data_IF_972933279178
#
_entry.id   IF_972933279178
#
_cell.length_a   1.000
_cell.length_b   1.000
_cell.length_c   1.000
_cell.angle_alpha   90.00
_cell.angle_beta   90.00
_cell.angle_gamma   90.00
#
_symmetry.space_group_name_H-M   'P 1'
#
loop_
_entity.id
_entity.type
_entity.pdbx_description
1 polymer ?
#
# COMPACT_ATOMS: atom_id res chain seq x y z
N UNK A 1 6.36 9.31 -10.74
CA UNK A 1 7.26 8.83 -9.91
C UNK A 1 8.89 9.37 -10.21
N UNK A 2 9.70 9.50 -9.19
CA UNK A 2 10.86 10.24 -9.13
C UNK A 2 11.91 9.59 -8.40
N UNK A 3 13.30 9.30 -8.18
CA UNK A 3 14.14 9.22 -7.18
C UNK A 3 15.19 10.09 -7.24
N UNK A 4 15.79 10.46 -5.96
CA UNK A 4 17.03 10.77 -6.13
C UNK A 4 18.04 10.06 -4.97
N UNK A 5 18.93 10.65 -4.63
CA UNK A 5 19.76 10.34 -3.49
C UNK A 5 20.28 12.05 -3.18
N UNK A 6 20.38 12.11 -1.59
CA UNK A 6 20.04 12.97 -0.85
C UNK A 6 21.04 12.21 0.42
N UNK A 7 22.13 12.90 0.49
CA UNK A 7 22.97 12.65 1.55
C UNK A 7 23.41 10.80 2.27
N UNK A 8 23.65 10.33 0.94
CA UNK A 8 23.68 8.82 0.79
C UNK A 8 22.09 7.78 0.55
N UNK A 9 21.32 8.28 0.77
CA UNK A 9 20.08 8.45 0.93
C UNK A 9 19.11 8.60 -0.09
N UNK A 10 18.79 6.70 -0.75
CA UNK A 10 18.23 6.60 -1.75
C UNK A 10 16.60 7.63 -1.14
N UNK A 11 15.59 8.25 -1.89
CA UNK A 11 14.20 8.92 -1.89
C UNK A 11 13.64 8.87 -3.23
N UNK A 12 12.19 8.58 -2.33
CA UNK A 12 11.34 8.53 -3.60
C UNK A 12 9.88 9.52 -3.51
N UNK A 13 9.82 9.87 -4.67
CA UNK A 13 8.83 11.15 -4.81
C UNK A 13 7.78 10.08 -5.76
N UNK A 14 6.40 9.97 -5.38
CA UNK A 14 5.23 9.26 -5.74
C UNK A 14 4.12 10.19 -6.71
N UNK A 15 4.51 11.33 -6.87
CA UNK A 15 3.59 12.38 -7.76
C UNK A 15 2.16 11.64 -7.97
N UNK A 16 1.22 11.98 -6.59
CA UNK A 16 0.09 11.45 -6.16
C UNK A 16 -0.97 13.00 -5.86
N UNK A 17 -0.86 13.90 -7.15
CA UNK A 17 -1.79 14.44 -6.63
C UNK A 17 -3.12 14.81 -5.84
N UNK A 18 -3.67 13.31 -5.96
CA UNK A 18 -4.99 13.20 -5.16
C UNK A 18 -4.20 12.72 -3.84
N UNK A 19 -3.58 12.73 -3.32
CA UNK A 19 -3.37 12.27 -2.17
C UNK A 19 -1.87 12.92 -1.44
N UNK A 20 -2.76 13.92 -0.66
CA UNK A 20 -1.98 14.56 0.00
C UNK A 20 -0.66 14.44 0.85
N UNK A 21 -0.61 13.05 1.02
CA UNK A 21 0.73 12.81 1.37
C UNK A 21 1.60 12.21 0.38
N UNK A 22 1.18 12.40 -0.23
CA UNK A 22 2.18 12.07 -1.78
C UNK A 22 2.31 12.75 -2.61
N UNK A 23 2.10 14.43 -2.51
CA UNK A 23 2.63 15.32 -3.55
C UNK A 23 4.03 14.83 -4.00
N UNK A 24 3.60 16.17 -5.46
CA UNK A 24 5.50 16.30 -5.89
C UNK A 24 6.39 16.71 -5.33
N UNK A 25 6.03 17.47 -4.27
CA UNK A 25 6.95 17.97 -3.50
C UNK A 25 7.45 16.85 -1.91
N UNK A 26 7.02 15.88 -2.24
CA UNK A 26 7.03 15.03 -0.99
C UNK A 26 7.78 13.77 -0.95
N UNK A 27 9.25 13.72 -0.28
CA UNK A 27 10.05 12.81 -0.95
C UNK A 27 10.40 11.61 0.28
N UNK A 28 10.07 10.63 0.56
CA UNK A 28 9.98 9.49 1.07
C UNK A 28 11.60 8.70 1.19
N UNK A 29 12.36 8.68 2.28
CA UNK A 29 13.45 7.74 2.04
C UNK A 29 13.05 6.81 2.01
N UNK A 30 13.62 5.77 1.00
CA UNK A 30 12.99 3.99 0.46
C UNK A 30 12.99 3.17 1.72
N UNK A 31 13.99 3.47 3.13
CA UNK A 31 14.17 2.71 4.10
C UNK A 31 12.77 2.90 4.88
N UNK A 32 11.76 3.94 5.17
CA UNK A 32 11.14 4.08 5.35
C UNK A 32 9.44 3.50 5.17
N UNK A 33 9.36 2.87 3.89
CA UNK A 33 8.48 2.42 2.66
C UNK A 33 8.16 1.70 3.15
N UNK A 34 8.48 0.41 3.66
CA UNK A 34 8.07 -0.45 4.29
C UNK A 34 7.09 -0.48 5.94
N UNK A 35 7.64 0.75 6.77
CA UNK A 35 6.79 1.31 7.18
C UNK A 35 5.55 1.91 7.57
N UNK A 36 5.67 2.56 5.97
CA UNK A 36 4.50 3.47 5.41
C UNK A 36 3.46 2.49 4.59
N UNK A 37 4.05 1.41 4.08
CA UNK A 37 3.52 0.10 3.47
C UNK A 37 2.46 -0.73 4.75
N UNK A 38 3.08 -0.59 6.17
CA UNK A 38 2.39 -1.58 6.85
C UNK A 38 1.38 -0.80 7.48
N UNK A 39 1.88 0.67 7.60
CA UNK A 39 0.96 1.67 8.12
C UNK A 39 -0.56 1.63 7.28
N UNK A 40 -0.66 2.11 5.66
CA UNK A 40 -1.44 1.83 4.80
C UNK A 40 -2.09 0.67 4.95
N UNK A 41 -1.59 -0.38 5.09
CA UNK A 41 -2.52 -1.60 5.15
C UNK A 41 -3.14 -1.92 6.16
N UNK A 42 -2.96 -1.42 7.49
CA UNK A 42 -3.53 -1.65 9.00
C UNK A 42 -4.58 -0.39 8.72
N UNK A 43 -4.15 0.59 8.17
CA UNK A 43 -5.83 1.31 7.97
C UNK A 43 -6.74 1.06 6.65
N UNK A 44 -6.34 0.16 5.92
CA UNK A 44 -7.41 -0.38 4.92
C UNK A 44 -7.75 -2.16 5.53
N UNK A 45 -7.19 -2.55 6.53
CA UNK A 45 -7.65 -3.31 7.36
C UNK A 45 -8.70 -3.24 8.53
N UNK A 46 -8.71 -2.24 8.81
CA UNK A 46 -9.22 -0.87 10.34
C UNK A 46 -10.63 0.24 9.71
N UNK A 47 -10.91 0.02 8.31
CA UNK A 47 -11.67 1.09 7.65
C UNK A 47 -13.15 0.31 7.35
N UNK A 48 -14.08 0.85 8.20
CA UNK A 48 -15.71 0.80 7.42
C UNK A 48 -16.48 1.18 6.29
N UNK A 49 -17.34 0.46 5.65
CA UNK A 49 -17.74 0.35 5.02
C UNK A 49 -18.62 1.71 4.02
N UNK A 50 -17.80 2.85 4.79
CA UNK A 50 -18.92 3.84 4.09
C UNK A 50 -18.48 4.45 3.01
N UNK A 51 -18.87 5.22 2.13
CA UNK A 51 -19.05 6.05 1.39
C UNK A 51 -17.31 6.81 1.09
N UNK A 52 -17.04 7.33 2.45
CA UNK A 52 -16.15 8.33 2.24
C UNK A 52 -14.65 7.47 2.12
N UNK A 53 -14.64 6.24 3.48
CA UNK A 53 -13.84 5.68 3.82
C UNK A 53 -13.46 4.52 2.02
N UNK A 54 -14.34 4.78 1.05
CA UNK A 54 -14.10 4.05 0.01
C UNK A 54 -13.23 4.91 -0.81
N UNK A 55 -13.92 6.15 -0.89
CA UNK A 55 -12.34 7.20 -1.81
C UNK A 55 -11.23 7.23 -1.24
N UNK A 56 -11.23 7.20 0.31
CA UNK A 56 -10.11 6.86 1.04
C UNK A 56 -9.25 5.95 0.70
N UNK A 57 -9.94 4.66 0.62
CA UNK A 57 -9.33 3.75 0.20
C UNK A 57 -8.91 3.15 -0.93
N UNK A 58 -9.47 3.66 -1.98
CA UNK A 58 -8.95 3.70 -3.39
C UNK A 58 -8.07 4.86 -3.57
N UNK A 59 -7.59 5.47 -2.55
CA UNK A 59 -6.02 6.36 -2.36
C UNK A 59 -4.93 5.70 -1.83
N UNK A 60 -5.81 5.16 -1.04
CA UNK A 60 -4.51 4.28 0.10
C UNK A 60 -3.98 3.08 -1.07
N UNK A 61 -5.14 2.38 -1.35
CA UNK A 61 -4.26 1.16 -1.96
C UNK A 61 -3.50 1.62 -3.41
N UNK A 62 -3.53 2.82 -3.90
CA UNK A 62 -3.48 3.13 -5.21
C UNK A 62 -1.42 3.56 -4.82
N UNK A 63 -1.58 3.95 -3.31
CA UNK A 63 -0.82 4.38 -2.81
C UNK A 63 0.55 2.89 -2.21
N UNK A 64 -0.27 2.10 -1.92
CA UNK A 64 0.50 0.93 -1.88
C UNK A 64 1.13 0.09 -3.34
N UNK A 65 0.63 0.70 -4.24
CA UNK A 65 0.95 0.18 -5.62
C UNK A 65 2.20 0.71 -5.99
N UNK A 66 2.21 1.77 -5.64
CA UNK A 66 3.50 2.62 -5.86
C UNK A 66 4.48 2.09 -4.97
N UNK A 67 4.32 2.18 -4.06
CA UNK A 67 5.52 2.09 -3.12
C UNK A 67 6.19 0.61 -3.14
N UNK A 68 5.20 -0.38 -3.98
CA UNK A 68 5.60 -1.50 -3.97
C UNK A 68 6.32 -1.68 -5.49
N UNK A 69 6.09 -0.62 -6.30
CA UNK A 69 6.93 -0.46 -7.61
C UNK A 69 8.33 0.31 -7.07
N UNK A 70 7.88 1.39 -6.17
CA UNK A 70 9.50 1.35 -5.92
C UNK A 70 10.27 0.86 -5.43
N UNK A 71 9.51 -0.35 -4.56
CA UNK A 71 10.48 -1.27 -3.69
C UNK A 71 11.13 -1.82 -4.60
N UNK A 72 10.30 -2.34 -5.76
CA UNK A 72 10.83 -3.61 -6.90
C UNK A 72 11.76 -3.10 -7.82
N UNK A 73 11.84 -1.78 -8.50
CA UNK A 73 13.07 -1.23 -8.85
C UNK A 73 13.65 -0.81 -8.11
N UNK A 74 14.12 -0.40 -6.55
CA UNK A 74 15.06 -0.14 -5.85
C UNK A 74 16.11 -1.59 -5.61
N UNK A 75 15.15 -2.69 -4.74
CA UNK A 75 15.65 -3.61 -4.20
C UNK A 75 15.55 -4.94 -4.40
N UNK A 76 14.81 -4.76 -6.30
CA UNK A 76 14.12 -6.28 -7.30
C UNK A 76 12.90 -7.03 -6.14
N UNK A 77 12.98 -6.85 -5.06
CA UNK A 77 12.06 -7.37 -3.75
C UNK A 77 10.41 -7.30 -4.26
N UNK A 78 9.82 -8.39 -4.27
CA UNK A 78 8.22 -8.20 -4.57
C UNK A 78 8.07 -7.70 -2.54
N UNK A 79 7.12 -6.69 -2.16
CA UNK A 79 6.80 -6.67 -1.16
C UNK A 79 5.42 -7.63 -1.11
N UNK A 80 4.85 -8.16 -0.22
CA UNK A 80 3.86 -8.96 -0.46
C UNK A 80 2.50 -8.16 -0.35
N UNK A 81 1.68 -8.29 -1.21
CA UNK A 81 0.01 -7.80 -1.14
C UNK A 81 -0.47 -8.53 -0.26
N UNK A 82 -0.79 -8.30 1.37
CA UNK A 82 -1.61 -9.07 2.39
C UNK A 82 -2.85 -9.62 1.65
N UNK A 83 -2.74 -10.72 0.83
CA UNK A 83 -3.93 -11.76 1.03
C UNK A 83 -4.61 -12.18 2.21
N UNK A 84 -5.88 -11.38 2.71
CA UNK A 84 -6.33 -11.70 3.59
C UNK A 84 -7.19 -13.15 2.98
N UNK A 85 -6.84 -13.89 3.29
CA UNK A 85 -7.80 -15.24 3.19
C UNK A 85 -9.13 -14.78 3.37
N UNK A 86 -10.60 -14.87 2.70
CA UNK A 86 -11.26 -15.23 2.93
C UNK A 86 -12.10 -16.48 3.55
N UNK A 87 -11.74 -16.88 5.02
CA UNK A 87 -12.31 -18.21 5.06
C UNK A 87 -13.90 -18.44 5.75
N UNK A 88 -14.78 -18.29 4.89
CA UNK A 88 -15.57 -19.20 5.33
C UNK A 88 -15.58 -20.24 6.42
N UNK A 89 -15.64 -20.09 8.09
CA UNK A 89 -15.77 -21.35 8.94
C UNK A 89 -17.16 -21.24 9.42
N UNK A 90 -17.75 -22.50 8.53
CA UNK A 90 -18.99 -22.89 9.11
C UNK A 90 -18.39 -24.18 10.22
N UNK A 91 -19.29 -24.77 11.10
CA UNK A 91 -18.81 -25.25 12.26
C UNK A 91 -18.62 -27.04 12.03
N UNK A 92 -18.23 -26.97 10.38
CA UNK A 92 -17.74 -28.19 10.19
C UNK A 92 -16.63 -28.23 8.94
N UNK A 93 -16.57 -27.50 8.15
CA UNK A 93 -15.82 -26.44 7.02
C UNK A 93 -15.36 -25.42 6.89
N UNK A 94 -14.33 -25.02 6.66
CA UNK A 94 -13.39 -24.04 5.46
C UNK A 94 -13.42 -24.26 4.69
N UNK A 95 -14.48 -23.18 3.79
CA UNK A 95 -14.46 -23.28 2.43
C UNK A 95 -13.73 -21.37 1.77
N UNK A 96 -13.13 -21.86 1.29
CA UNK A 96 -11.99 -20.88 0.44
C UNK A 96 -12.96 -20.05 -0.52
N UNK A 97 -13.90 -18.57 -0.06
CA UNK A 97 -15.00 -18.46 -0.91
C UNK A 97 -14.20 -17.51 -1.84
N UNK A 98 -13.28 -16.75 -1.89
CA UNK A 98 -12.63 -16.19 -3.06
C UNK A 98 -11.30 -15.43 -2.33
N UNK A 99 -10.06 -14.94 -3.08
CA UNK A 99 -9.49 -14.01 -2.82
C UNK A 99 -10.06 -13.02 -3.26
N UNK A 100 -9.22 -11.61 -2.33
CA UNK A 100 -9.50 -10.48 -2.56
C UNK A 100 -8.30 -10.10 -2.52
N UNK A 101 -7.94 -9.30 -3.75
CA UNK A 101 -6.91 -8.46 -3.92
C UNK A 101 -7.50 -7.28 -3.41
N UNK A 102 -7.14 -6.64 -2.06
CA UNK A 102 -6.98 -5.49 -1.64
C UNK A 102 -5.90 -4.56 -2.32
N UNK A 103 -6.71 -4.19 -3.92
CA UNK A 103 -6.15 -3.64 -4.98
C UNK A 103 -5.31 -2.70 -4.51
#
# INVERSE_FOLDING_TARGET
MKFREIDGKQQVCFELEDIPSFGSDIWFQVECLDGLYCLLLSYLRNCGPTKQEETINKKRRLALLHIRKAWWIIKRQRLPLDVVKGFSVSNKFAKLKGFTVLG
#
